data_IF_747703599545
#
_entry.id   IF_747703599545
#
_cell.length_a   1.000
_cell.length_b   1.000
_cell.length_c   1.000
_cell.angle_alpha   90.00
_cell.angle_beta   90.00
_cell.angle_gamma   90.00
#
_symmetry.space_group_name_H-M   'P 1'
#
loop_
_entity.id
_entity.type
_entity.pdbx_description
1 polymer ?
#
# COMPACT_ATOMS: atom_id res chain seq x y z
N UNK A 1 9.55 -2.60 3.78
CA UNK A 1 8.23 -2.67 4.75
C UNK A 1 8.81 -2.47 5.84
N UNK A 2 8.46 -1.26 6.86
CA UNK A 2 8.94 -1.08 8.22
C UNK A 2 7.89 -0.60 8.60
N UNK A 3 7.63 -0.46 10.55
CA UNK A 3 6.96 0.08 11.18
C UNK A 3 5.87 -0.67 11.50
N UNK A 4 4.88 -0.65 11.27
CA UNK A 4 3.51 -1.18 12.10
C UNK A 4 3.11 -2.22 10.53
N UNK A 5 3.36 -2.05 9.49
CA UNK A 5 3.28 -2.98 8.44
C UNK A 5 4.09 -3.91 8.37
N UNK A 6 5.71 -3.99 8.63
CA UNK A 6 6.64 -5.15 8.97
C UNK A 6 6.13 -5.86 10.47
N UNK A 7 5.38 -5.29 11.36
CA UNK A 7 4.69 -5.94 12.38
C UNK A 7 3.24 -6.79 12.05
N UNK A 8 2.55 -6.14 11.56
CA UNK A 8 1.94 -7.18 11.00
C UNK A 8 1.72 -8.29 10.13
N UNK A 9 2.90 -8.32 9.14
CA UNK A 9 3.20 -9.26 8.03
C UNK A 9 4.18 -10.19 8.91
N UNK A 10 4.80 -9.70 9.96
CA UNK A 10 5.81 -10.91 10.74
C UNK A 10 4.74 -11.78 11.37
N UNK A 11 3.49 -11.11 12.24
CA UNK A 11 2.73 -11.53 12.51
C UNK A 11 1.82 -12.22 12.09
N UNK A 12 1.28 -12.46 10.83
CA UNK A 12 0.84 -13.11 10.00
C UNK A 12 1.07 -14.20 9.38
N UNK A 13 3.16 -13.98 9.55
CA UNK A 13 3.42 -15.27 9.05
C UNK A 13 3.99 -16.17 10.25
N UNK A 14 4.04 -15.49 11.42
CA UNK A 14 4.10 -16.46 12.03
C UNK A 14 2.23 -17.15 12.94
N UNK A 15 1.68 -17.12 12.43
CA UNK A 15 0.43 -17.81 12.29
C UNK A 15 0.52 -17.83 11.31
N UNK A 16 1.21 -18.98 10.26
CA UNK A 16 1.08 -19.50 9.26
C UNK A 16 -0.55 -18.95 8.13
N UNK A 17 -0.55 -17.67 8.80
CA UNK A 17 -1.81 -16.92 7.31
C UNK A 17 -0.97 -16.53 6.65
N UNK A 18 -0.62 -17.54 5.44
CA UNK A 18 -0.19 -17.15 4.66
C UNK A 18 -0.69 -16.46 3.65
N UNK A 19 -2.02 -16.13 3.26
CA UNK A 19 -2.64 -15.57 2.43
C UNK A 19 -2.98 -13.85 3.09
N UNK A 20 -2.96 -13.83 4.44
CA UNK A 20 -2.98 -12.77 5.04
C UNK A 20 -1.50 -11.86 4.62
N UNK A 21 -0.42 -12.67 5.10
CA UNK A 21 0.77 -11.81 5.03
C UNK A 21 1.60 -11.69 3.53
N UNK A 22 0.63 -12.22 2.54
CA UNK A 22 0.88 -11.95 0.95
C UNK A 22 -0.22 -10.64 0.48
N UNK A 23 -1.06 -10.45 1.36
CA UNK A 23 -2.29 -9.37 1.49
C UNK A 23 -1.45 -7.75 1.88
N UNK A 24 -1.23 -8.19 2.98
CA UNK A 24 -0.04 -7.33 3.46
C UNK A 24 0.81 -6.82 2.80
N UNK A 25 2.15 -7.60 2.24
CA UNK A 25 3.03 -7.34 0.94
C UNK A 25 2.55 -6.43 0.09
N UNK A 26 1.20 -6.89 -0.85
CA UNK A 26 0.57 -5.80 -1.73
C UNK A 26 -0.31 -4.86 -1.22
N UNK A 27 -0.55 -4.56 -0.18
CA UNK A 27 -0.92 -3.43 0.37
C UNK A 27 -0.07 -2.43 0.44
N UNK A 28 0.92 -2.71 1.33
CA UNK A 28 1.96 -1.99 1.93
C UNK A 28 3.11 -1.89 0.78
N UNK A 29 3.24 -2.47 -0.39
CA UNK A 29 4.14 -2.35 -1.47
C UNK A 29 3.81 -1.44 -2.03
N UNK A 30 4.93 -0.53 -3.00
CA UNK A 30 4.24 -0.11 -3.93
C UNK A 30 3.86 -0.07 -5.53
N UNK A 31 2.75 0.79 -5.82
CA UNK A 31 2.65 0.45 -7.09
C UNK A 31 2.67 1.55 -8.24
N UNK A 32 3.01 1.36 -9.32
CA UNK A 32 3.10 2.47 -10.36
C UNK A 32 2.28 2.92 -11.30
N UNK A 33 1.78 3.88 -11.45
CA UNK A 33 0.85 4.58 -12.27
C UNK A 33 1.05 4.39 -13.83
N UNK A 34 0.54 3.45 -14.42
CA UNK A 34 1.38 3.26 -15.72
C UNK A 34 0.87 4.78 -16.90
N UNK A 35 0.04 5.39 -16.56
CA UNK A 35 -0.42 6.77 -17.35
C UNK A 35 1.09 7.93 -17.34
N UNK A 36 1.63 8.05 -15.70
CA UNK A 36 2.73 8.81 -15.63
C UNK A 36 3.74 8.57 -15.09
N UNK A 37 3.94 7.19 -14.67
CA UNK A 37 5.02 6.60 -14.33
C UNK A 37 5.62 7.14 -12.91
N UNK A 38 4.41 7.30 -11.81
CA UNK A 38 4.41 7.70 -10.54
C UNK A 38 4.44 6.87 -9.75
N UNK A 39 5.72 6.34 -8.95
CA UNK A 39 5.36 5.51 -7.62
C UNK A 39 4.71 5.48 -6.61
N UNK A 40 3.91 4.73 -6.05
CA UNK A 40 3.02 5.63 -4.92
C UNK A 40 3.17 4.02 -4.12
N UNK A 41 2.73 4.00 -2.87
CA UNK A 41 2.31 3.87 -1.60
C UNK A 41 1.11 2.70 -2.10
N UNK A 42 0.64 2.01 -2.19
CA UNK A 42 -0.74 1.17 -1.94
C UNK A 42 -1.70 1.62 -1.19
N UNK A 43 -1.14 1.84 0.40
CA UNK A 43 -1.94 2.16 1.45
C UNK A 43 -1.84 3.48 1.58
N UNK A 44 -1.19 4.26 1.43
CA UNK A 44 -0.86 5.58 0.88
C UNK A 44 -1.61 6.56 0.41
N UNK A 45 -2.40 5.99 -0.99
CA UNK A 45 -3.34 5.79 -1.89
C UNK A 45 -4.85 5.84 -1.01
N UNK A 46 -4.66 7.08 0.05
CA UNK A 46 -5.83 7.41 0.72
C UNK A 46 -7.24 7.80 -0.89
N UNK A 47 -8.41 7.49 -0.95
CA UNK A 47 -9.24 8.45 -2.12
C UNK A 47 -9.33 9.80 -1.29
N UNK A 48 -8.60 10.65 -2.19
CA UNK A 48 -8.88 12.14 -2.35
C UNK A 48 -10.11 12.63 -3.29
N UNK A 49 -11.09 11.68 -2.89
CA UNK A 49 -12.71 11.46 -3.59
C UNK A 49 -13.26 12.76 -2.40
N UNK A 50 -12.42 13.57 -2.17
CA UNK A 50 -13.61 14.99 -1.55
C UNK A 50 -12.66 16.46 -2.00
N UNK A 51 -13.20 17.00 -2.96
CA UNK A 51 -12.67 18.89 -2.87
C UNK A 51 -11.81 19.59 -3.01
N UNK A 52 -11.22 19.87 -4.32
CA UNK A 52 -10.48 20.87 -4.74
C UNK A 52 -9.73 20.24 -5.02
N UNK A 53 -9.35 20.66 -6.38
CA UNK A 53 -7.84 20.87 -7.31
C UNK A 53 -6.93 21.07 -6.74
N UNK A 54 -5.84 20.36 -6.65
CA UNK A 54 -4.61 20.54 -6.91
C UNK A 54 -3.19 19.41 -6.84
N UNK A 55 -2.85 19.14 -7.63
CA UNK A 55 -1.41 17.90 -7.05
C UNK A 55 -1.81 16.37 -7.20
N UNK A 56 -2.77 15.76 -7.30
CA UNK A 56 -2.12 14.49 -7.94
C UNK A 56 -2.42 13.86 -9.37
N UNK A 57 -2.07 14.80 -10.12
CA UNK A 57 -2.21 13.51 -11.78
C UNK A 57 -1.45 12.54 -11.61
N UNK A 58 -1.97 11.66 -10.46
CA UNK A 58 -1.81 10.17 -10.61
C UNK A 58 -2.58 9.50 -9.60
#
# INVERSE_FOLDING_TARGET
MTGVARWMYDTASQHNEHTLAAGLTHLFGDAVCPHCGHVFGVADRRETTNEGLSEASC
#
